data_IF_611530987594
#
_entry.id   IF_611530987594
#
_cell.length_a   1.000
_cell.length_b   1.000
_cell.length_c   1.000
_cell.angle_alpha   90.00
_cell.angle_beta   90.00
_cell.angle_gamma   90.00
#
_symmetry.space_group_name_H-M   'P 1'
#
loop_
_entity.id
_entity.type
_entity.pdbx_description
1 polymer ?
#
# COMPACT_ATOMS: atom_id res chain seq x y z
N UNK A 1 -2.88 34.36 -8.58
CA UNK A 1 -2.32 33.14 -9.21
C UNK A 1 -2.79 33.65 -11.34
N UNK A 2 -1.43 32.82 -11.27
CA UNK A 2 -1.59 33.05 -12.85
C UNK A 2 -2.88 31.79 -13.66
N UNK A 3 -3.28 32.45 -15.17
CA UNK A 3 -4.46 31.83 -15.94
C UNK A 3 -4.08 30.50 -15.67
N UNK A 4 -3.11 30.07 -16.47
CA UNK A 4 -2.52 28.63 -16.52
C UNK A 4 -2.66 27.53 -15.44
N UNK A 5 -2.55 28.59 -14.17
CA UNK A 5 -2.30 27.53 -12.86
C UNK A 5 -4.13 27.33 -12.57
N UNK A 6 -4.82 28.23 -12.42
CA UNK A 6 -6.21 28.38 -12.29
C UNK A 6 -7.00 26.99 -13.74
N UNK A 7 -6.45 27.06 -14.89
CA UNK A 7 -6.99 26.44 -16.00
C UNK A 7 -6.67 24.86 -15.57
N UNK A 8 -5.55 24.58 -15.13
CA UNK A 8 -5.08 23.28 -14.85
C UNK A 8 -5.91 22.74 -13.67
N UNK A 9 -5.78 23.41 -12.31
CA UNK A 9 -6.64 23.16 -10.98
C UNK A 9 -8.15 22.90 -11.34
N UNK A 10 -8.62 23.77 -12.80
CA UNK A 10 -9.83 23.51 -12.84
C UNK A 10 -9.98 21.86 -14.02
N UNK A 11 -9.55 21.77 -14.68
CA UNK A 11 -8.99 20.17 -15.49
C UNK A 11 -9.12 19.00 -14.51
N UNK A 12 -8.19 19.51 -13.59
CA UNK A 12 -7.76 18.72 -12.40
C UNK A 12 -9.13 17.91 -11.29
N UNK A 13 -9.75 19.40 -11.49
CA UNK A 13 -11.31 19.17 -10.76
C UNK A 13 -12.31 18.37 -11.05
N UNK A 14 -12.70 18.53 -12.94
CA UNK A 14 -12.82 18.06 -13.39
C UNK A 14 -13.15 16.75 -13.62
N UNK A 15 -11.56 16.19 -13.61
CA UNK A 15 -11.35 14.47 -13.41
C UNK A 15 -11.29 14.41 -12.26
N UNK A 16 -11.92 14.68 -11.31
CA UNK A 16 -12.12 14.63 -10.05
C UNK A 16 -11.16 14.09 -9.33
N UNK A 17 -9.85 14.58 -9.49
CA UNK A 17 -8.67 14.20 -8.77
C UNK A 17 -8.54 14.72 -7.29
N UNK A 18 -8.25 13.97 -6.44
CA UNK A 18 -8.11 14.26 -4.82
C UNK A 18 -7.22 15.75 -4.56
N UNK A 19 -7.58 16.38 -3.64
CA UNK A 19 -7.37 17.75 -3.57
C UNK A 19 -5.32 17.68 -3.20
N UNK A 20 -4.72 16.77 -2.58
CA UNK A 20 -3.72 15.92 -2.63
C UNK A 20 -2.92 16.31 -4.05
N UNK A 21 -3.80 15.40 -5.10
CA UNK A 21 -3.17 15.29 -6.07
C UNK A 21 -2.97 16.72 -7.03
N UNK A 22 -3.44 17.40 -7.20
CA UNK A 22 -4.33 19.00 -7.71
C UNK A 22 -3.00 19.41 -7.20
N UNK A 23 -2.30 19.48 -5.24
CA UNK A 23 -1.70 20.42 -4.86
C UNK A 23 -0.12 19.40 -5.69
N UNK A 24 0.27 18.44 -5.96
CA UNK A 24 1.75 17.64 -6.40
C UNK A 24 0.91 17.80 -7.45
N UNK A 25 0.52 17.87 -8.54
CA UNK A 25 0.83 18.10 -9.71
C UNK A 25 0.79 19.64 -10.25
N UNK A 26 0.49 20.55 -9.49
CA UNK A 26 0.36 22.24 -9.71
C UNK A 26 2.00 22.25 -9.43
N UNK A 27 2.35 21.76 -8.00
CA UNK A 27 4.04 22.22 -7.69
C UNK A 27 4.74 21.55 -8.66
N UNK A 28 4.55 20.27 -9.28
CA UNK A 28 5.74 20.02 -10.21
C UNK A 28 5.81 20.62 -11.38
N UNK A 29 4.58 21.39 -12.20
CA UNK A 29 4.56 22.62 -13.17
C UNK A 29 4.98 23.41 -13.05
N UNK A 30 4.71 23.94 -11.82
CA UNK A 30 5.88 25.44 -11.24
C UNK A 30 6.98 25.03 -10.84
N UNK A 31 7.36 23.81 -10.31
CA UNK A 31 9.27 23.72 -10.40
C UNK A 31 9.82 23.17 -11.89
N UNK A 32 8.82 23.33 -12.65
CA UNK A 32 9.55 23.07 -14.41
C UNK A 32 9.43 24.59 -14.54
N UNK A 33 8.61 25.53 -14.31
CA UNK A 33 8.77 27.10 -14.95
C UNK A 33 9.82 27.91 -13.79
N UNK A 34 9.76 27.35 -12.40
CA UNK A 34 11.01 28.26 -11.91
C UNK A 34 12.37 27.21 -12.44
N UNK A 35 12.51 26.26 -12.80
CA UNK A 35 13.42 25.95 -13.32
C UNK A 35 14.21 26.64 -14.24
N UNK A 36 13.59 27.05 -15.33
CA UNK A 36 13.80 27.83 -16.19
C UNK A 36 13.46 29.25 -16.56
N UNK A 37 12.72 29.49 -15.61
CA UNK A 37 12.50 30.89 -15.00
C UNK A 37 11.45 31.50 -16.48
N UNK A 38 10.63 30.50 -16.80
CA UNK A 38 9.74 30.94 -18.17
C UNK A 38 8.35 30.70 -17.37
N UNK A 39 7.17 30.76 -18.28
CA UNK A 39 6.13 30.12 -18.49
C UNK A 39 6.36 28.90 -19.16
N UNK A 40 5.28 27.79 -18.48
CA UNK A 40 5.75 26.32 -18.97
C UNK A 40 5.03 26.00 -20.22
N UNK A 41 4.21 26.90 -20.75
CA UNK A 41 3.76 26.81 -22.01
C UNK A 41 4.78 27.60 -22.80
N UNK A 42 6.13 28.10 -22.80
CA UNK A 42 7.08 28.50 -23.07
C UNK A 42 7.89 27.20 -23.47
N UNK A 43 8.23 26.11 -22.94
CA UNK A 43 9.27 25.50 -22.37
C UNK A 43 8.84 24.01 -23.70
N UNK A 44 9.65 23.58 -24.53
CA UNK A 44 9.73 22.99 -25.36
C UNK A 44 9.97 21.45 -24.56
N UNK A 45 9.37 20.37 -25.61
CA UNK A 45 9.84 19.07 -25.29
C UNK A 45 10.95 18.50 -24.90
N UNK A 46 12.20 19.10 -25.78
CA UNK A 46 13.13 18.80 -25.70
C UNK A 46 13.94 19.18 -24.15
N UNK A 47 13.79 20.49 -23.70
CA UNK A 47 13.85 21.14 -22.25
C UNK A 47 13.30 20.28 -21.05
N UNK A 48 11.79 20.04 -21.09
CA UNK A 48 11.18 19.04 -20.67
C UNK A 48 11.96 17.76 -20.38
N UNK A 49 12.92 17.12 -21.58
CA UNK A 49 13.62 15.76 -21.25
C UNK A 49 15.06 16.45 -20.45
N UNK A 50 15.44 17.54 -20.81
CA UNK A 50 16.98 18.07 -19.71
C UNK A 50 16.69 18.51 -18.71
N UNK A 51 15.40 18.93 -18.33
CA UNK A 51 14.57 18.64 -16.85
C UNK A 51 14.53 17.83 -16.01
N UNK A 52 13.61 16.67 -16.77
CA UNK A 52 13.89 15.19 -16.44
C UNK A 52 14.88 14.37 -16.07
N UNK A 53 16.11 14.64 -17.08
CA UNK A 53 17.78 14.35 -17.28
C UNK A 53 17.92 14.98 -15.77
N UNK A 54 17.81 16.15 -15.79
CA UNK A 54 18.28 17.10 -14.30
C UNK A 54 17.93 16.45 -12.88
N UNK A 55 16.65 15.95 -12.56
CA UNK A 55 15.82 15.62 -12.25
C UNK A 55 16.34 14.16 -11.33
N UNK A 56 16.98 13.19 -12.68
CA UNK A 56 17.91 11.84 -12.11
C UNK A 56 19.23 12.19 -11.43
N UNK A 57 20.06 12.88 -12.39
CA UNK A 57 21.27 13.06 -12.49
C UNK A 57 21.84 13.99 -11.61
N UNK A 58 21.36 15.30 -11.37
CA UNK A 58 21.73 16.12 -9.99
C UNK A 58 21.37 16.21 -9.06
N UNK A 59 19.78 16.06 -9.28
CA UNK A 59 18.59 16.17 -8.08
C UNK A 59 18.78 14.62 -7.34
N UNK A 60 19.46 13.61 -7.93
CA UNK A 60 19.77 11.97 -7.66
C UNK A 60 18.15 11.75 -7.37
N UNK A 61 16.51 12.02 -7.73
CA UNK A 61 15.55 11.61 -7.35
C UNK A 61 15.13 10.40 -7.34
N UNK A 62 14.37 9.77 -6.62
CA UNK A 62 13.65 8.40 -6.77
C UNK A 62 12.89 8.57 -8.00
N UNK A 63 13.13 7.31 -8.30
CA UNK A 63 12.17 6.94 -10.26
C UNK A 63 10.59 7.44 -9.97
N UNK A 64 10.32 6.81 -8.86
CA UNK A 64 8.83 7.07 -8.57
C UNK A 64 8.43 8.68 -8.75
N UNK A 65 9.60 9.49 -8.29
CA UNK A 65 9.36 11.07 -8.01
C UNK A 65 9.55 11.66 -9.37
N UNK A 66 10.37 11.04 -9.89
CA UNK A 66 10.74 11.72 -11.64
C UNK A 66 9.35 11.42 -12.09
N UNK A 67 8.65 9.93 -12.03
CA UNK A 67 7.65 9.70 -12.70
C UNK A 67 6.20 10.38 -12.37
N UNK A 68 6.27 10.89 -11.30
CA UNK A 68 5.03 11.47 -10.31
C UNK A 68 5.40 13.02 -11.47
N UNK A 69 6.36 13.77 -11.13
CA UNK A 69 6.49 15.15 -11.70
C UNK A 69 6.55 14.81 -13.27
N UNK A 70 6.40 14.01 -14.04
CA UNK A 70 6.61 13.61 -15.21
C UNK A 70 4.90 13.60 -15.99
N UNK A 71 4.62 12.80 -15.02
CA UNK A 71 2.84 12.24 -15.08
C UNK A 71 1.95 13.71 -15.00
N UNK A 72 2.32 14.76 -14.39
CA UNK A 72 1.88 15.81 -13.91
C UNK A 72 2.22 17.43 -14.82
N UNK A 73 3.48 16.61 -15.56
CA UNK A 73 3.70 17.84 -16.46
C UNK A 73 2.87 17.38 -18.01
N UNK A 74 2.33 15.83 -18.16
CA UNK A 74 2.34 15.20 -19.43
C UNK A 74 0.65 15.55 -19.25
N UNK A 75 0.15 15.79 -17.60
CA UNK A 75 -0.93 16.65 -17.73
C UNK A 75 -1.30 17.40 -18.24
N UNK A 76 -0.45 18.70 -17.69
CA UNK A 76 -0.69 20.06 -18.10
C UNK A 76 -0.25 19.58 -19.51
N UNK A 77 0.47 19.50 -20.54
CA UNK A 77 0.62 19.58 -21.84
C UNK A 77 -0.24 19.02 -22.57
N UNK A 78 -1.03 18.08 -22.40
CA UNK A 78 -2.38 17.22 -23.03
C UNK A 78 -3.39 17.98 -22.64
N UNK A 79 -3.71 18.21 -21.04
CA UNK A 79 -5.08 18.41 -20.69
C UNK A 79 -5.03 20.05 -20.89
N UNK A 80 -4.53 20.84 -20.59
CA UNK A 80 -4.26 22.20 -20.71
C UNK A 80 -3.97 22.88 -21.90
N UNK A 81 -2.68 22.45 -22.20
CA UNK A 81 -2.57 23.13 -23.39
C UNK A 81 -2.67 22.53 -24.64
N UNK A 82 -3.27 21.14 -24.95
CA UNK A 82 -4.38 20.56 -25.78
C UNK A 82 -2.93 20.38 -26.79
N UNK A 83 -1.89 19.64 -25.89
CA UNK A 83 -0.60 19.20 -27.18
C UNK A 83 -1.17 17.61 -26.99
N UNK A 84 -1.79 16.91 -28.04
CA UNK A 84 -2.20 15.87 -27.73
C UNK A 84 -0.65 14.93 -27.88
N UNK A 85 0.59 15.13 -28.91
CA UNK A 85 1.46 14.54 -29.20
C UNK A 85 2.36 14.46 -27.76
N UNK A 86 2.29 14.95 -26.62
CA UNK A 86 3.51 14.69 -25.73
C UNK A 86 3.71 13.50 -25.14
N UNK A 87 3.95 12.54 -25.51
CA UNK A 87 4.75 11.19 -24.79
C UNK A 87 6.30 10.94 -24.49
N UNK A 88 6.30 11.95 -23.57
CA UNK A 88 7.68 11.52 -22.59
C UNK A 88 7.29 10.49 -22.03
N UNK A 89 8.40 9.27 -21.99
CA UNK A 89 8.05 7.92 -20.42
C UNK A 89 9.80 7.84 -20.10
N UNK A 90 9.37 8.17 -19.03
CA UNK A 90 10.82 7.00 -18.02
C UNK A 90 10.62 5.99 -18.33
N UNK A 91 11.60 4.75 -18.34
CA UNK A 91 11.42 3.41 -18.17
C UNK A 91 11.48 3.43 -16.87
N UNK A 92 10.54 2.56 -16.25
CA UNK A 92 10.92 1.98 -14.67
C UNK A 92 12.00 1.27 -14.79
N UNK A 93 12.99 1.65 -13.84
CA UNK A 93 14.08 0.48 -13.64
C UNK A 93 13.22 -0.31 -12.09
N UNK A 94 13.02 -1.50 -12.29
CA UNK A 94 11.84 -2.15 -11.36
C UNK A 94 12.60 -2.51 -10.29
N UNK A 95 12.90 -1.95 -9.22
CA UNK A 95 13.76 -2.13 -7.62
C UNK A 95 13.02 -3.80 -7.50
N UNK A 96 14.05 -4.27 -7.67
CA UNK A 96 13.62 -5.35 -6.88
C UNK A 96 13.77 -5.61 -5.62
N UNK A 97 13.76 -4.91 -4.83
CA UNK A 97 13.42 -5.59 -3.41
C UNK A 97 11.68 -4.99 -2.81
N UNK A 98 11.79 -7.05 -2.59
CA UNK A 98 10.92 -6.84 -1.82
C UNK A 98 10.49 -6.21 -0.97
N UNK A 99 8.88 -6.28 -0.31
CA UNK A 99 8.48 -5.37 0.87
C UNK A 99 9.53 -6.08 2.20
N UNK A 100 9.97 -5.57 3.34
CA UNK A 100 10.50 -6.57 4.22
C UNK A 100 9.22 -6.47 5.45
N UNK A 101 8.86 -7.34 5.37
CA UNK A 101 7.67 -7.44 6.58
C UNK A 101 8.23 -7.62 8.08
N UNK A 102 7.50 -6.87 8.86
CA UNK A 102 8.44 -7.12 10.56
C UNK A 102 8.07 -8.65 10.92
N UNK A 103 8.47 -9.09 11.46
CA UNK A 103 8.40 -10.78 11.99
C UNK A 103 7.24 -10.60 13.19
N UNK A 104 6.97 -11.65 13.72
CA UNK A 104 6.14 -11.24 14.51
C UNK A 104 6.30 -10.96 16.56
N UNK A 105 7.86 -11.39 16.21
CA UNK A 105 8.55 -10.82 17.62
C UNK A 105 8.62 -9.57 17.50
N UNK A 106 9.33 -9.10 16.25
CA UNK A 106 9.07 -7.71 16.21
C UNK A 106 8.31 -6.47 16.55
N UNK A 107 7.24 -6.93 16.03
CA UNK A 107 5.83 -6.39 16.08
C UNK A 107 5.24 -6.56 17.61
N UNK A 108 5.69 -7.91 18.18
CA UNK A 108 5.17 -7.87 19.73
C UNK A 108 6.04 -6.82 20.47
N UNK A 109 7.22 -7.10 20.24
CA UNK A 109 8.22 -5.84 20.63
C UNK A 109 8.22 -4.54 20.68
N UNK A 110 7.65 -4.12 19.60
CA UNK A 110 7.56 -2.95 18.89
C UNK A 110 6.07 -2.29 19.69
N UNK A 111 5.17 -3.66 20.20
CA UNK A 111 3.40 -2.99 20.82
C UNK A 111 4.53 -2.86 22.44
N UNK A 112 4.98 -3.78 22.96
CA UNK A 112 5.54 -3.99 24.18
C UNK A 112 6.28 -2.46 24.76
N UNK A 113 7.19 -1.96 23.97
CA UNK A 113 8.02 -0.89 24.77
C UNK A 113 7.29 0.50 24.02
N UNK A 114 6.29 0.54 23.73
CA UNK A 114 5.34 1.74 23.48
C UNK A 114 4.23 1.59 24.60
N UNK A 115 4.85 2.63 25.35
CA UNK A 115 4.51 2.82 26.84
C UNK A 115 2.75 3.46 26.76
N UNK A 116 2.56 4.91 26.02
CA UNK A 116 1.50 5.31 25.39
C UNK A 116 0.55 4.68 24.93
N UNK A 117 -0.78 4.41 25.94
CA UNK A 117 -1.48 3.67 25.72
C UNK A 117 -2.42 4.00 24.03
N UNK A 118 -2.62 5.40 23.86
CA UNK A 118 -3.21 5.84 22.65
C UNK A 118 -2.39 5.34 21.31
N UNK A 119 -0.96 5.84 21.42
CA UNK A 119 -0.01 4.91 20.26
C UNK A 119 -0.05 3.96 20.09
N UNK A 120 0.05 3.24 21.25
CA UNK A 120 0.22 1.23 20.87
C UNK A 120 -1.39 1.01 20.08
N UNK A 121 -1.93 1.67 20.65
CA UNK A 121 -3.42 0.85 20.31
C UNK A 121 -3.69 1.16 19.26
N UNK A 122 -3.22 2.55 18.23
CA UNK A 122 -2.78 3.31 17.04
C UNK A 122 -2.36 2.07 16.16
N UNK A 123 -1.33 1.92 16.86
CA UNK A 123 -0.63 0.83 15.87
C UNK A 123 -0.85 -0.28 15.78
N UNK A 124 -1.08 -1.03 16.98
CA UNK A 124 -1.84 -2.25 16.98
C UNK A 124 -2.97 -1.98 16.03
N UNK A 125 -4.10 -0.87 15.96
CA UNK A 125 -4.84 -1.10 14.89
C UNK A 125 -4.76 -0.81 13.61
N UNK A 126 -3.77 -0.39 13.03
CA UNK A 126 -3.08 -0.71 11.87
C UNK A 126 -2.88 -1.65 11.61
N UNK A 127 -2.05 -2.30 12.06
CA UNK A 127 -1.45 -3.89 12.52
C UNK A 127 -3.13 -5.16 12.06
N UNK A 128 -3.13 -4.87 13.40
CA UNK A 128 -4.49 -5.98 13.14
C UNK A 128 -5.68 -5.31 12.45
N UNK A 129 -5.69 -4.53 11.47
CA UNK A 129 -6.40 -3.96 11.09
C UNK A 129 -6.07 -3.89 9.66
N UNK A 130 -4.98 -3.72 9.35
CA UNK A 130 -4.11 -3.95 7.55
C UNK A 130 -5.03 -2.19 7.44
N UNK A 131 -4.70 -1.36 7.90
CA UNK A 131 -5.54 0.28 7.68
C UNK A 131 -4.16 0.73 6.96
N UNK A 132 -4.42 1.19 5.96
CA UNK A 132 -3.53 2.69 5.95
C UNK A 132 -3.27 3.40 6.51
N UNK A 133 -2.18 4.37 7.22
CA UNK A 133 -2.29 5.62 7.70
C UNK A 133 -3.16 6.30 8.00
N UNK A 134 -3.48 6.45 6.44
CA UNK A 134 -4.94 7.70 6.05
C UNK A 134 -6.10 7.14 6.39
N UNK A 135 -6.58 5.72 6.92
CA UNK A 135 -7.58 5.18 7.06
C UNK A 135 -7.66 5.12 8.67
N UNK A 136 -6.62 4.69 9.44
CA UNK A 136 -6.05 4.54 11.03
C UNK A 136 -6.59 6.20 11.35
N UNK A 137 -6.02 6.72 10.38
CA UNK A 137 -6.66 8.43 11.24
C UNK A 137 -7.91 9.02 10.98
N UNK A 138 -8.05 8.06 10.47
CA UNK A 138 -9.89 8.83 9.87
C UNK A 138 -10.79 7.94 10.49
N UNK A 139 -10.61 7.54 11.43
CA UNK A 139 -11.60 6.20 12.36
C UNK A 139 -12.20 7.14 13.21
N UNK A 140 -13.44 6.29 13.75
CA UNK A 140 -14.68 7.15 14.34
C UNK A 140 -14.65 5.79 15.25
N UNK A 141 -15.51 6.27 16.43
CA UNK A 141 -15.86 4.92 17.43
C UNK A 141 -17.10 3.89 16.46
N UNK A 142 -17.67 4.63 15.88
CA UNK A 142 -18.57 4.10 15.02
C UNK A 142 -18.35 3.08 14.50
N UNK A 143 -16.74 3.20 13.76
CA UNK A 143 -16.45 2.38 12.46
C UNK A 143 -15.82 0.55 13.32
N UNK A 144 -15.98 0.60 14.99
CA UNK A 144 -15.72 -0.13 15.94
C UNK A 144 -16.54 -1.39 16.06
N UNK A 145 -17.08 -2.15 14.90
CA UNK A 145 -18.10 -3.31 15.11
C UNK A 145 -17.89 -4.60 16.38
N UNK A 146 -18.05 -4.14 17.26
CA UNK A 146 -17.53 -5.03 18.12
C UNK A 146 -18.55 -6.57 18.35
N UNK A 147 -19.65 -6.49 18.05
CA UNK A 147 -20.56 -7.66 18.03
C UNK A 147 -19.94 -8.46 16.49
N UNK A 148 -19.74 -7.85 15.70
CA UNK A 148 -19.13 -8.68 14.27
C UNK A 148 -17.73 -8.80 14.53
N UNK A 149 -16.83 -8.28 15.31
CA UNK A 149 -15.55 -8.43 15.25
C UNK A 149 -15.15 -7.70 13.81
N UNK A 150 -15.35 -6.94 13.63
CA UNK A 150 -15.08 -5.84 12.15
C UNK A 150 -14.83 -4.46 12.38
N UNK A 151 -13.80 -3.88 11.55
CA UNK A 151 -13.96 -2.65 11.36
C UNK A 151 -13.98 -2.19 9.85
N UNK A 152 -15.01 -1.38 10.36
CA UNK A 152 -15.35 -0.27 8.70
C UNK A 152 -14.33 0.47 8.78
N UNK A 153 -13.94 0.50 7.17
CA UNK A 153 -12.91 1.55 6.48
C UNK A 153 -14.04 2.45 5.58
N UNK A 154 -14.39 3.79 6.23
CA UNK A 154 -14.92 4.55 5.40
C UNK A 154 -13.89 5.14 3.87
N UNK A 155 -14.83 5.38 2.87
CA UNK A 155 -14.01 5.69 1.75
C UNK A 155 -12.27 5.39 1.17
N UNK A 156 -12.40 4.22 1.42
CA UNK A 156 -11.28 4.12 1.10
C UNK A 156 -10.81 4.21 -0.39
N UNK A 157 -9.98 4.10 -0.83
CA UNK A 157 -8.60 4.19 -2.06
C UNK A 157 -9.86 4.09 -3.19
N UNK A 158 -10.46 5.05 -4.17
CA UNK A 158 -11.97 4.48 -4.64
C UNK A 158 -12.72 4.69 -4.11
N UNK A 159 -13.27 5.46 -3.07
CA UNK A 159 -14.30 5.53 -2.53
C UNK A 159 -15.38 4.49 -2.26
N UNK A 160 -14.69 3.73 -1.80
CA UNK A 160 -15.32 2.02 -1.75
C UNK A 160 -15.21 2.03 -0.16
N UNK A 161 -16.66 1.52 0.63
CA UNK A 161 -16.58 1.26 1.80
C UNK A 161 -15.99 -0.32 2.27
N UNK A 162 -14.96 -1.14 2.69
CA UNK A 162 -14.58 -2.33 3.05
C UNK A 162 -14.53 -2.67 4.74
N UNK A 163 -15.01 -3.91 5.46
CA UNK A 163 -14.96 -4.40 6.63
C UNK A 163 -13.32 -5.22 5.96
N UNK A 164 -12.75 -5.14 7.83
CA UNK A 164 -11.47 -5.40 7.86
C UNK A 164 -11.71 -6.21 9.52
N UNK A 165 -10.89 -7.30 9.26
CA UNK A 165 -10.71 -7.54 11.25
C UNK A 165 -10.36 -6.84 11.93
N UNK A 166 -11.06 -6.89 13.46
CA UNK A 166 -11.30 -6.46 14.87
C UNK A 166 -10.64 -8.16 15.38
N UNK A 167 -9.57 -8.07 15.86
CA UNK A 167 -9.05 -9.14 16.59
C UNK A 167 -9.64 -8.84 18.19
N UNK A 168 -10.21 -9.47 19.29
CA UNK A 168 -9.76 -9.80 20.13
C UNK A 168 -9.31 -8.63 21.32
N UNK A 169 -8.27 -9.42 20.99
CA UNK A 169 -6.75 -8.35 21.95
C UNK A 169 -6.96 -7.20 21.33
N UNK A 170 -7.61 -6.51 19.93
CA UNK A 170 -7.30 -5.42 19.73
C UNK A 170 -8.52 -4.37 20.40
N UNK A 171 -9.79 -5.13 20.65
CA UNK A 171 -11.02 -4.53 21.14
C UNK A 171 -10.55 -4.56 22.74
N UNK A 172 -10.12 -5.06 23.03
CA UNK A 172 -9.89 -4.89 24.67
C UNK A 172 -8.95 -3.64 24.94
N UNK A 173 -7.93 -3.66 24.45
CA UNK A 173 -7.04 -2.33 24.11
C UNK A 173 -7.72 -1.06 23.50
N UNK A 174 -8.38 -1.49 22.90
CA UNK A 174 -9.29 -0.39 22.37
C UNK A 174 -10.33 0.53 23.30
N UNK A 175 -11.26 -0.95 24.13
CA UNK A 175 -11.37 -0.50 25.04
C UNK A 175 -11.11 0.05 26.13
N UNK A 176 -9.84 0.01 27.01
CA UNK A 176 -8.60 0.27 27.88
C UNK A 176 -8.83 1.95 27.47
N UNK A 177 -8.30 1.56 25.87
CA UNK A 177 -8.06 3.16 25.64
C UNK A 177 -8.78 4.17 25.67
N UNK A 178 -10.31 3.75 25.09
CA UNK A 178 -11.61 4.51 25.55
C UNK A 178 -11.86 5.02 26.68
N UNK A 179 -11.84 3.95 27.83
CA UNK A 179 -11.87 3.82 29.38
C UNK A 179 -11.33 5.46 29.85
N UNK A 180 -9.89 5.35 29.49
CA UNK A 180 -9.05 6.67 29.86
C UNK A 180 -9.19 7.51 28.96
N UNK A 181 -8.85 7.75 27.65
CA UNK A 181 -9.35 8.85 27.18
C UNK A 181 -10.43 9.97 26.75
N UNK A 182 -11.35 8.58 26.74
CA UNK A 182 -12.62 9.21 26.02
C UNK A 182 -12.98 10.13 25.16
N UNK A 183 -12.53 10.17 23.97
CA UNK A 183 -12.04 10.98 22.52
C UNK A 183 -13.41 11.62 22.04
N UNK A 184 -14.08 12.53 22.20
CA UNK A 184 -14.73 13.54 22.46
C UNK A 184 -15.65 13.73 20.80
N UNK A 185 -14.33 14.05 19.83
CA UNK A 185 -14.52 14.88 18.56
C UNK A 185 -14.83 13.96 17.51
N UNK A 186 -15.78 12.77 17.76
CA UNK A 186 -16.03 12.23 16.78
C UNK A 186 -14.86 11.18 16.07
N UNK A 187 -13.91 11.39 16.38
CA UNK A 187 -12.49 10.45 15.73
C UNK A 187 -11.72 9.95 16.83
N UNK A 188 -11.74 8.29 16.56
CA UNK A 188 -11.25 7.32 17.28
C UNK A 188 -9.99 7.94 17.72
N UNK A 189 -9.01 8.12 17.07
CA UNK A 189 -7.71 8.73 17.47
C UNK A 189 -7.63 10.64 17.06
N UNK A 190 -7.94 10.92 18.25
CA UNK A 190 -8.04 12.72 17.72
C UNK A 190 -6.41 13.41 18.13
N UNK A 191 -6.58 14.49 17.01
CA UNK A 191 -4.98 15.24 17.57
C UNK A 191 -4.42 15.91 19.10
N UNK A 192 -3.36 16.29 18.88
CA UNK A 192 -2.99 16.72 20.39
C UNK A 192 -3.88 17.64 21.39
N UNK A 193 -4.00 18.86 20.70
CA UNK A 193 -5.56 19.67 20.49
C UNK A 193 -6.87 19.34 20.97
N UNK A 194 -7.09 17.77 20.97
CA UNK A 194 -8.05 17.14 21.12
C UNK A 194 -9.16 17.48 19.74
N UNK A 195 -8.83 18.80 19.12
CA UNK A 195 -9.14 19.13 17.84
C UNK A 195 -8.77 18.16 16.44
N UNK A 196 -10.12 17.72 16.28
CA UNK A 196 -9.40 17.23 14.76
C UNK A 196 -9.17 15.71 14.53
N UNK A 197 -9.13 15.19 13.67
CA UNK A 197 -7.72 13.56 13.32
C UNK A 197 -7.03 14.09 13.85
N UNK A 198 -5.92 12.78 14.22
CA UNK A 198 -4.75 12.48 14.29
C UNK A 198 -3.48 12.71 13.03
N UNK A 199 -3.01 13.73 12.51
CA UNK A 199 -2.50 14.12 11.39
C UNK A 199 -1.57 12.86 10.92
N UNK A 200 -1.36 12.39 9.84
CA UNK A 200 -0.78 10.82 9.05
C UNK A 200 0.60 11.10 9.67
N UNK A 201 1.36 12.30 9.48
CA UNK A 201 2.90 12.54 9.96
C UNK A 201 2.83 12.50 11.53
N UNK A 202 1.79 12.58 12.29
CA UNK A 202 2.15 12.31 13.55
C UNK A 202 1.98 10.80 14.19
N UNK A 203 1.21 9.75 13.29
CA UNK A 203 1.49 8.80 13.38
C UNK A 203 2.13 7.97 12.54
N UNK A 204 3.43 8.75 11.65
CA UNK A 204 4.29 7.89 11.38
C UNK A 204 5.04 8.57 12.09
N UNK A 205 5.39 9.66 12.96
CA UNK A 205 6.65 10.13 13.88
C UNK A 205 5.77 8.83 15.21
N UNK A 206 5.21 8.44 15.62
CA UNK A 206 5.04 7.25 16.78
C UNK A 206 5.21 5.88 16.23
N UNK A 207 5.19 5.91 15.04
CA UNK A 207 6.00 4.70 14.33
C UNK A 207 7.34 4.25 14.50
N UNK A 208 8.06 5.53 13.74
CA UNK A 208 9.69 5.98 13.82
C UNK A 208 9.72 5.74 15.65
N UNK A 209 9.58 6.34 16.28
CA UNK A 209 9.71 6.49 17.95
C UNK A 209 9.30 4.91 18.44
N UNK A 210 8.71 4.35 17.98
CA UNK A 210 8.64 2.87 18.27
C UNK A 210 9.12 1.96 17.76
N UNK A 211 9.94 2.06 16.76
CA UNK A 211 10.46 1.36 15.93
C UNK A 211 12.00 1.70 16.64
N UNK A 212 12.64 2.74 16.61
CA UNK A 212 13.92 3.03 17.55
C UNK A 212 14.07 2.42 18.71
N UNK A 213 12.72 2.68 20.30
CA UNK A 213 12.93 1.95 20.64
C UNK A 213 12.71 0.06 21.00
N UNK A 214 12.26 0.01 20.27
CA UNK A 214 12.17 -1.59 19.79
C UNK A 214 13.46 -2.10 19.41
N UNK A 215 14.56 -1.70 18.74
CA UNK A 215 16.00 -1.63 18.32
C UNK A 215 15.76 -2.44 16.80
N UNK A 216 14.22 -2.13 16.00
CA UNK A 216 14.21 -2.51 15.06
C UNK A 216 14.79 -1.78 13.47
N UNK A 217 15.92 -2.30 13.03
CA UNK A 217 16.47 -1.74 11.55
C UNK A 217 15.80 -1.58 10.36
N UNK A 218 15.02 -2.35 10.06
CA UNK A 218 14.61 -2.67 9.00
C UNK A 218 13.02 -2.50 8.71
N UNK A 219 12.52 -1.96 7.79
CA UNK A 219 10.97 -1.88 7.67
C UNK A 219 11.02 -0.37 7.43
N UNK A 220 10.38 0.18 6.42
CA UNK A 220 10.43 1.94 6.45
C UNK A 220 8.77 2.13 6.49
N UNK A 221 8.78 3.27 7.10
CA UNK A 221 7.35 3.94 7.67
C UNK A 221 6.26 2.93 7.98
N UNK A 222 5.16 3.16 8.34
CA UNK A 222 3.65 2.96 8.96
C UNK A 222 3.63 1.83 8.33
N UNK A 223 3.47 1.81 6.94
CA UNK A 223 3.01 0.97 5.61
C UNK A 223 3.80 -0.49 6.33
N UNK A 224 4.93 -0.89 7.15
CA UNK A 224 5.35 -1.85 6.76
C UNK A 224 4.66 -3.04 7.67
N UNK A 225 3.87 -1.84 8.73
CA UNK A 225 2.52 -2.91 9.74
C UNK A 225 1.75 -3.69 8.80
N UNK A 226 1.11 -2.72 7.92
CA UNK A 226 0.37 -3.24 7.52
C UNK A 226 0.67 -4.32 5.99
N UNK A 227 2.18 -4.55 5.56
CA UNK A 227 2.82 -4.98 4.74
C UNK A 227 2.75 -6.49 5.61
N UNK A 228 3.38 -6.62 7.12
CA UNK A 228 3.33 -7.65 7.87
C UNK A 228 1.69 -8.14 8.07
N UNK A 229 0.58 -7.20 8.43
CA UNK A 229 -0.59 -7.80 8.31
C UNK A 229 -0.89 -8.66 6.70
N UNK A 230 -0.40 -8.64 5.86
CA UNK A 230 -0.35 -9.45 4.94
C UNK A 230 0.09 -10.54 4.73
N UNK A 231 0.96 -10.41 5.02
CA UNK A 231 2.44 -11.92 4.89
C UNK A 231 2.03 -12.64 6.28
N UNK A 232 1.85 -12.12 7.57
CA UNK A 232 1.23 -13.05 8.76
C UNK A 232 0.04 -13.94 8.31
N UNK A 233 -0.94 -13.07 7.56
CA UNK A 233 -2.41 -13.74 7.15
C UNK A 233 -1.81 -14.78 5.96
N UNK A 234 -1.14 -14.56 5.24
CA UNK A 234 -0.80 -15.47 3.82
C UNK A 234 -0.35 -16.51 4.81
N UNK A 235 1.09 -16.52 5.50
CA UNK A 235 1.69 -17.47 6.31
C UNK A 235 0.81 -18.33 6.95
N UNK A 236 -0.42 -17.40 7.41
CA UNK A 236 -1.36 -18.47 8.20
C UNK A 236 -2.64 -18.96 7.29
N UNK A 237 -1.86 -19.06 6.01
CA UNK A 237 -3.23 -19.88 5.22
C UNK A 237 -4.16 -19.24 4.54
N UNK A 238 -4.66 -17.69 4.71
CA UNK A 238 -5.34 -16.71 4.31
C UNK A 238 -5.31 -16.87 2.77
N UNK A 239 -6.28 -17.17 1.65
CA UNK A 239 -5.99 -16.89 0.66
C UNK A 239 -6.16 -15.69 -0.03
N UNK A 240 -5.15 -15.65 -1.10
CA UNK A 240 -4.61 -14.26 -1.60
C UNK A 240 -6.07 -13.59 -1.80
N UNK A 241 -7.29 -13.82 -2.40
CA UNK A 241 -8.04 -13.18 -2.87
C UNK A 241 -8.89 -12.59 -1.39
N UNK A 242 -8.81 -13.22 -0.39
CA UNK A 242 -9.47 -12.68 1.06
C UNK A 242 -8.94 -11.94 2.09
N UNK A 243 -7.32 -11.87 1.71
CA UNK A 243 -6.01 -10.38 1.26
C UNK A 243 -6.58 -9.61 1.02
N UNK A 244 -6.80 -9.77 -0.02
CA UNK A 244 -6.67 -8.57 -1.45
C UNK A 244 -8.40 -7.70 -0.83
N UNK A 245 -9.54 -8.47 -0.73
CA UNK A 245 -10.91 -7.31 -0.06
C UNK A 245 -10.67 -7.21 1.35
N UNK A 246 -9.96 -7.68 2.21
CA UNK A 246 -9.59 -6.88 3.88
C UNK A 246 -8.38 -5.66 3.43
N UNK A 247 -7.68 -5.75 2.80
CA UNK A 247 -6.83 -4.52 2.33
C UNK A 247 -7.17 -3.74 1.66
N UNK A 248 -8.42 -3.88 0.44
CA UNK A 248 -8.83 -3.21 -0.37
C UNK A 248 -7.99 -3.10 -1.20
N UNK A 249 -7.57 -3.85 -2.14
CA UNK A 249 -6.47 -3.84 -3.10
C UNK A 249 -7.50 -3.76 -4.31
N UNK A 250 -7.39 -2.71 -5.38
CA UNK A 250 -7.96 -2.49 -6.54
C UNK A 250 -7.73 -3.62 -7.62
N UNK A 251 -6.22 -3.89 -7.37
CA UNK A 251 -5.68 -4.84 -8.06
C UNK A 251 -5.08 -6.53 -7.43
N UNK A 252 -5.18 -7.16 -7.45
CA UNK A 252 -4.23 -8.69 -6.99
C UNK A 252 -2.73 -8.42 -7.12
N UNK A 253 -2.46 -7.51 -8.51
CA UNK A 253 -1.19 -6.99 -8.33
C UNK A 253 -0.38 -6.31 -6.90
N UNK A 254 -0.83 -5.96 -6.63
CA UNK A 254 -0.89 -5.30 -5.24
C UNK A 254 -0.27 -6.60 -3.74
N UNK A 255 -1.32 -7.25 -4.49
CA UNK A 255 -1.46 -8.47 -3.52
C UNK A 255 -0.31 -9.60 -3.72
N UNK A 256 -0.03 -10.01 -5.00
CA UNK A 256 1.15 -10.75 -5.32
C UNK A 256 2.38 -10.40 -4.84
N UNK A 257 2.75 -9.50 -4.78
CA UNK A 257 3.76 -8.86 -4.00
C UNK A 257 4.43 -10.03 -2.52
N UNK A 258 3.44 -10.40 -2.09
CA UNK A 258 3.22 -10.80 -0.80
C UNK A 258 3.97 -12.32 -0.90
N UNK A 259 3.40 -13.14 -2.06
CA UNK A 259 3.46 -14.73 -2.87
C UNK A 259 5.11 -14.79 -3.11
N UNK A 260 6.25 -13.65 -3.20
CA UNK A 260 7.20 -13.92 -3.43
C UNK A 260 8.32 -13.92 -1.60
N UNK A 261 7.88 -13.32 -0.92
CA UNK A 261 7.94 -13.75 0.87
C UNK A 261 7.62 -14.58 1.17
N UNK A 262 6.71 -15.62 0.60
CA UNK A 262 6.62 -17.15 1.56
C UNK A 262 6.72 -18.08 0.65
N UNK A 263 8.00 -18.29 0.91
CA UNK A 263 8.69 -19.73 0.41
C UNK A 263 8.31 -21.00 0.99
N UNK A 264 7.91 -20.50 2.14
CA UNK A 264 7.07 -21.56 2.96
C UNK A 264 5.91 -22.10 3.44
N UNK A 265 5.57 -21.81 2.05
CA UNK A 265 3.76 -22.28 1.86
C UNK A 265 3.80 -23.77 1.11
N UNK A 266 4.84 -24.32 0.72
CA UNK A 266 5.52 -25.77 -0.09
C UNK A 266 5.78 -26.18 0.59
N UNK A 267 6.07 -26.49 1.94
CA UNK A 267 5.94 -27.43 2.92
C UNK A 267 5.00 -28.13 3.70
N UNK A 268 3.50 -27.57 2.81
CA UNK A 268 2.21 -28.03 3.40
C UNK A 268 1.37 -28.45 2.23
N UNK A 269 1.73 -28.46 0.96
CA UNK A 269 0.68 -28.61 0.07
C UNK A 269 0.71 -30.16 0.00
N UNK A 270 -0.06 -30.85 -0.42
CA UNK A 270 -0.30 -32.05 -0.48
C UNK A 270 -0.73 -32.10 -1.93
N UNK A 271 0.10 -33.20 -2.78
CA UNK A 271 -0.59 -32.76 -4.22
C UNK A 271 -2.21 -33.72 -4.16
N UNK A 272 -2.77 -32.87 -4.94
CA UNK A 272 -4.19 -33.45 -5.21
C UNK A 272 -3.81 -35.26 -5.53
N UNK A 273 -3.27 -35.49 -6.34
CA UNK A 273 -2.97 -36.88 -6.38
C UNK A 273 -3.00 -37.73 -4.85
N UNK A 274 -1.89 -37.45 -3.93
CA UNK A 274 -1.82 -38.10 -2.69
C UNK A 274 -3.27 -37.89 -1.67
N UNK A 275 -4.37 -37.02 -2.25
CA UNK A 275 -5.74 -37.16 -1.56
C UNK A 275 -6.78 -38.19 -2.45
N UNK A 276 -6.17 -38.52 -3.68
CA UNK A 276 -6.90 -39.90 -4.69
C UNK A 276 -6.86 -40.99 -3.58
N UNK A 277 -7.69 -41.77 -2.83
CA UNK A 277 -7.76 -42.89 -3.02
C UNK A 277 -8.54 -43.83 -4.43
N UNK A 278 -7.13 -44.51 -4.71
CA UNK A 278 -6.64 -45.10 -5.94
C UNK A 278 -7.23 -46.57 -5.65
N UNK A 279 -7.98 -47.20 -5.77
CA UNK A 279 -8.46 -48.92 -5.73
C UNK A 279 -7.37 -49.73 -5.15
N UNK A 280 -6.27 -49.44 -5.66
CA UNK A 280 -4.91 -49.93 -5.36
C UNK A 280 -4.52 -50.13 -3.62
N UNK A 281 -5.13 -49.37 -3.13
CA UNK A 281 -4.82 -48.82 -1.80
C UNK A 281 -5.55 -49.75 -0.45
N UNK A 282 -6.15 -50.72 -1.12
CA UNK A 282 -6.97 -51.80 -0.07
C UNK A 282 -6.31 -52.89 -0.03
N UNK A 283 -5.30 -53.31 -0.38
CA UNK A 283 -5.03 -54.93 -0.87
C UNK A 283 -3.37 -55.24 -0.78
N UNK A 284 -2.99 -54.74 0.70
CA UNK A 284 -1.69 -54.56 1.53
C UNK A 284 -2.42 -55.40 3.05
N UNK A 285 -3.37 -56.31 2.79
CA UNK A 285 -3.30 -56.81 4.68
C UNK A 285 -3.91 -58.44 3.70
N UNK A 286 -2.26 -58.79 3.85
CA UNK A 286 -3.02 -60.60 4.31
C UNK A 286 -3.58 -61.52 4.76
N UNK A 287 -4.12 -62.37 3.71
CA UNK A 287 -4.76 -63.01 4.52
C UNK A 287 -4.67 -64.16 5.01
N UNK A 288 -4.98 -64.23 6.71
CA UNK A 288 -4.78 -65.54 7.26
C UNK A 288 -5.75 -66.68 7.01
N UNK A 289 -5.69 -67.80 7.13
CA UNK A 289 -5.92 -69.34 6.41
C UNK A 289 -7.44 -69.16 7.50
N UNK A 290 -8.15 -69.56 6.43
CA UNK A 290 -8.83 -70.44 6.92
C UNK A 290 -10.17 -71.37 5.16
N UNK A 291 -9.34 -72.57 5.14
CA UNK A 291 -9.81 -73.32 3.76
C UNK A 291 -11.23 -73.38 3.71
N UNK A 292 -11.46 -73.52 2.17
CA UNK A 292 -12.87 -74.26 2.04
C UNK A 292 -12.25 -73.85 0.31
N UNK A 293 -12.70 -75.23 0.26
CA UNK A 293 -12.42 -76.53 -0.88
C UNK A 293 -13.34 -75.73 -2.36
N UNK A 294 -12.47 -76.16 -3.45
CA UNK A 294 -12.82 -76.01 -5.11
C UNK A 294 -13.99 -76.63 -5.35
N UNK A 295 -14.61 -76.43 -6.06
CA UNK A 295 -14.91 -77.40 -7.72
C UNK A 295 -14.62 -76.51 -8.79
N UNK A 296 -14.10 -77.42 -9.88
CA UNK A 296 -13.82 -77.25 -11.11
C UNK A 296 -15.09 -77.24 -11.85
N UNK A 297 -15.17 -76.12 -12.35
CA UNK A 297 -15.70 -76.37 -13.89
C UNK A 297 -15.86 -75.32 -14.78
N UNK A 298 -15.35 -75.60 -15.87
CA UNK A 298 -15.81 -74.80 -17.36
C UNK A 298 -15.57 -73.81 -17.68
N UNK A 299 -14.35 -74.03 -18.78
CA UNK A 299 -13.90 -73.44 -19.76
C UNK A 299 -14.46 -72.92 -21.10
N UNK A 300 -14.89 -71.59 -21.35
CA UNK A 300 -15.57 -71.40 -22.30
C UNK A 300 -14.82 -70.25 -23.04
N UNK A 301 -13.77 -70.13 -24.19
CA UNK A 301 -13.37 -69.11 -24.48
C UNK A 301 -14.16 -68.19 -25.48
N UNK A 302 -14.22 -66.99 -25.61
CA UNK A 302 -14.91 -65.98 -26.27
C UNK A 302 -13.67 -65.64 -26.86
N UNK A 303 -14.06 -65.00 -28.36
CA UNK A 303 -12.64 -64.61 -29.23
C UNK A 303 -13.28 -62.88 -29.19
N UNK A 304 -11.69 -62.18 -29.33
CA UNK A 304 -11.72 -61.24 -30.01
C UNK A 304 -12.00 -60.56 -31.14
N UNK A 305 -12.93 -59.60 -31.19
CA UNK A 305 -12.97 -58.66 -32.54
C UNK A 305 -14.05 -57.77 -32.21
N UNK A 306 -13.52 -56.53 -32.16
CA UNK A 306 -14.73 -55.40 -32.31
C UNK A 306 -13.65 -54.20 -32.09
N UNK A 307 -13.51 -53.73 -33.28
CA UNK A 307 -12.76 -51.96 -33.31
C UNK A 307 -14.22 -51.06 -32.86
N UNK A 308 -13.55 -50.39 -32.28
CA UNK A 308 -14.41 -49.20 -31.44
C UNK A 308 -13.51 -47.64 -31.97
N UNK A 309 -14.23 -47.07 -32.99
CA UNK A 309 -13.01 -45.70 -33.14
C UNK A 309 -13.13 -45.00 -32.22
N UNK A 310 -12.47 -43.92 -32.52
CA UNK A 310 -11.89 -42.87 -31.11
C UNK A 310 -13.16 -41.83 -31.45
N UNK A 311 -13.53 -40.97 -30.76
CA UNK A 311 -14.17 -39.97 -30.84
C UNK A 311 -13.49 -39.22 -31.33
N UNK A 312 -13.63 -38.33 -32.22
CA UNK A 312 -13.24 -36.89 -33.05
C UNK A 312 -13.70 -35.49 -31.82
N UNK A 313 -12.50 -34.95 -31.98
CA UNK A 313 -12.23 -33.77 -31.19
C UNK A 313 -12.97 -32.52 -31.92
N UNK A 314 -13.72 -31.69 -31.04
CA UNK A 314 -14.67 -30.35 -31.39
C UNK A 314 -13.72 -29.82 -31.25
N UNK A 315 -13.91 -29.10 -32.96
CA UNK A 315 -12.83 -27.92 -32.94
C UNK A 315 -13.19 -26.76 -32.35
N UNK A 316 -12.59 -26.17 -31.12
CA UNK A 316 -13.24 -24.66 -30.78
C UNK A 316 -13.04 -23.53 -32.30
N UNK A 317 -13.72 -22.68 -32.37
CA UNK A 317 -13.91 -21.32 -33.26
C UNK A 317 -13.19 -20.10 -32.68
N UNK A 318 -12.07 -19.95 -33.28
CA UNK A 318 -11.27 -18.87 -32.84
C UNK A 318 -12.35 -17.47 -33.67
N UNK A 319 -12.42 -16.62 -32.53
CA UNK A 319 -13.31 -15.50 -32.77
C UNK A 319 -12.15 -14.59 -33.88
N UNK A 320 -12.23 -13.95 -34.75
CA UNK A 320 -11.92 -13.39 -35.39
C UNK A 320 -11.84 -11.71 -34.85
N UNK A 321 -11.14 -10.87 -35.09
CA UNK A 321 -11.19 -9.55 -34.23
C UNK A 321 -12.30 -8.56 -34.40
N UNK A 322 -12.39 -7.45 -33.69
CA UNK A 322 -12.27 -6.35 -33.50
C UNK A 322 -11.71 -5.25 -32.95
N UNK A 323 -10.90 -4.73 -33.30
CA UNK A 323 -10.37 -4.17 -32.34
C UNK A 323 -10.79 -2.78 -31.81
N UNK A 324 -11.50 -3.15 -30.44
CA UNK A 324 -12.07 -1.80 -29.45
C UNK A 324 -10.66 -1.52 -28.09
N UNK A 325 -10.57 -0.37 -28.60
CA UNK A 325 -9.80 0.12 -27.86
C UNK A 325 -10.33 0.23 -26.59
N UNK A 326 -9.67 -0.47 -25.38
CA UNK A 326 -9.61 -0.25 -24.08
C UNK A 326 -8.84 0.71 -23.63
N UNK A 327 -9.64 1.98 -22.87
CA UNK A 327 -9.30 3.69 -22.74
C UNK A 327 -8.00 2.55 -21.00
N UNK A 328 -6.92 2.47 -21.52
CA UNK A 328 -6.24 2.29 -20.04
C UNK A 328 -5.89 3.48 -19.29
N UNK A 329 -6.57 3.60 -17.94
CA UNK A 329 -6.51 4.59 -17.25
C UNK A 329 -4.92 4.54 -16.68
N UNK A 330 -4.66 5.71 -16.52
CA UNK A 330 -3.23 6.10 -16.06
C UNK A 330 -3.19 5.45 -14.95
N UNK A 331 -2.41 4.81 -14.51
CA UNK A 331 -1.75 4.37 -12.94
C UNK A 331 -1.17 5.28 -12.77
N UNK A 332 -2.24 5.55 -11.34
CA UNK A 332 -1.71 6.71 -10.29
C UNK A 332 -0.62 6.01 -9.60
N UNK A 333 0.44 6.42 -9.45
CA UNK A 333 1.62 5.68 -8.90
C UNK A 333 1.30 5.64 -7.07
N UNK A 334 1.24 4.21 -6.91
CA UNK A 334 0.92 4.88 -5.16
C UNK A 334 2.49 5.35 -4.53
N UNK A 335 2.07 6.27 -3.99
CA UNK A 335 3.45 6.97 -2.93
C UNK A 335 4.27 5.79 -2.16
N UNK A 336 5.29 5.64 -2.82
CA UNK A 336 6.00 4.72 -1.68
C UNK A 336 6.60 5.97 -0.83
N UNK A 337 6.64 5.94 0.12
CA UNK A 337 7.57 7.13 0.96
C UNK A 337 8.96 6.24 1.16
N UNK A 338 9.78 7.26 0.01
CA UNK A 338 11.13 7.46 0.27
C UNK A 338 10.86 8.76 1.40
N UNK A 339 11.66 8.47 2.50
CA UNK A 339 12.31 9.41 3.25
C UNK A 339 13.57 9.96 2.82
N UNK A 340 13.43 10.94 2.18
CA UNK A 340 14.45 12.08 2.02
C UNK A 340 14.35 12.65 2.86
N UNK A 341 15.74 13.12 3.43
CA UNK A 341 15.30 13.91 4.75
C UNK A 341 15.53 15.08 4.24
N UNK A 342 15.33 16.14 5.38
CA UNK A 342 14.58 17.59 4.80
C UNK A 342 15.75 17.95 5.22
N UNK A 343 15.75 18.92 3.79
CA UNK A 343 17.06 19.87 3.83
C UNK A 343 17.24 21.25 5.23
N UNK A 344 18.37 20.90 5.74
CA UNK A 344 18.60 21.55 7.19
C UNK A 344 18.03 23.25 6.71
N UNK A 345 17.36 23.78 6.69
CA UNK A 345 16.89 25.19 6.68
C UNK A 345 18.26 26.06 7.44
N UNK A 346 19.25 26.47 5.98
CA UNK A 346 20.49 27.88 6.71
C UNK A 346 20.16 28.49 7.68
N UNK A 347 20.30 28.51 8.55
CA UNK A 347 20.47 29.76 10.17
C UNK A 347 21.08 30.72 9.39
N UNK A 348 19.85 31.50 9.56
CA UNK A 348 20.40 32.96 8.95
C UNK A 348 21.22 33.66 9.84
N UNK A 349 21.79 34.14 9.97
CA UNK A 349 22.92 34.81 11.10
C UNK A 349 22.05 36.06 11.67
N UNK A 350 21.98 36.06 13.19
CA UNK A 350 21.05 37.25 13.69
C UNK A 350 22.76 38.02 13.85
N UNK A 351 21.89 38.93 13.50
CA UNK A 351 22.96 40.27 13.57
C UNK A 351 23.57 41.04 14.92
N UNK A 352 24.76 40.71 15.56
CA UNK A 352 25.60 40.88 16.53
C UNK A 352 25.10 42.49 17.03
N UNK A 353 24.14 42.86 18.11
CA UNK A 353 23.94 44.07 18.57
C UNK A 353 25.34 44.42 19.36
N UNK A 354 25.64 45.45 19.16
CA UNK A 354 26.18 46.88 19.31
C UNK A 354 26.31 46.61 21.20
N UNK A 355 27.51 46.85 22.01
CA UNK A 355 27.33 46.93 23.11
C UNK A 355 26.96 48.68 23.27
N UNK A 356 25.88 49.24 24.17
CA UNK A 356 26.03 50.59 25.21
C UNK A 356 26.98 50.44 26.04
N UNK A 357 27.85 51.47 26.42
CA UNK A 357 28.65 52.62 27.08
C UNK A 357 27.62 52.67 28.06
N UNK A 358 28.46 53.12 29.45
CA UNK A 358 28.13 53.38 30.28
C UNK A 358 27.43 54.69 30.64
N UNK A 359 26.69 55.09 31.72
CA UNK A 359 25.98 56.93 31.52
C UNK A 359 26.88 57.52 32.91
N UNK A 360 27.13 58.33 32.72
CA UNK A 360 27.59 59.72 33.72
C UNK A 360 26.80 60.78 34.24
N UNK A 361 26.18 60.66 35.37
CA UNK A 361 26.45 62.12 36.52
C UNK A 361 24.84 62.42 36.02
N UNK A 362 25.07 62.84 37.21
CA UNK A 362 24.06 64.26 38.24
C UNK A 362 23.04 64.75 37.60
N UNK A 363 21.90 64.90 38.62
CA UNK A 363 21.33 66.24 38.96
C UNK A 363 19.81 66.59 39.04
N UNK A 364 19.63 66.48 40.07
CA UNK A 364 18.86 67.48 40.66
C UNK A 364 17.15 67.93 40.48
N UNK A 365 16.37 67.77 41.23
CA UNK A 365 15.35 68.53 41.34
C UNK A 365 13.93 69.04 40.55
N UNK A 366 12.78 68.88 41.78
CA UNK A 366 11.93 69.75 40.82
C UNK A 366 10.49 69.09 41.26
#
# INVERSE_FOLDING_TARGET
MTPLRQRMIRELELQRKSPRTIEVYVAAVAQLARHYGRSPDAISVEEIRDFVHHLITVQKLAFSTCNLRLSAIRFFYHHVLGQEKFSLRIPAKRSGRLPEPLSRSEIARLFEVTSNLKHRVLLMTVYGGGLRVSEVVHLRPQDIHSERMLIRVNQGKGHKDRYTLLSARLLEELRAYWRQYRPQEGWLFPGGNGKGSLLADSAKRIFYEAKARAGIVHGHGIHCLRHSFATHLMEGGVPLPTIQRLMGHASLNSTARYLHVTSQHLDGIHSPLDLLRLPQDSDCLAPQNSGVVVPQDSLVPVSMDSHVPAPEDPRIPTPQGSDAAVPQDPLVPVSKDSGAPVPEEARVPTPTGSDPGQPNGSGVAG
#
